data_IF_416262599825
#
_entry.id   IF_416262599825
#
_cell.length_a   1.000
_cell.length_b   1.000
_cell.length_c   1.000
_cell.angle_alpha   90.00
_cell.angle_beta   90.00
_cell.angle_gamma   90.00
#
_symmetry.space_group_name_H-M   'P 1'
#
loop_
_entity.id
_entity.type
_entity.pdbx_description
1 polymer ?
#
# COMPACT_ATOMS: atom_id res chain seq x y z
N UNK A 1 -48.83 9.53 20.49
CA UNK A 1 -47.44 9.14 21.00
C UNK A 1 -46.95 7.52 20.44
N UNK A 2 -48.03 6.72 20.11
CA UNK A 2 -47.49 5.54 20.00
C UNK A 2 -47.42 5.29 18.11
N UNK A 3 -47.96 6.11 17.46
CA UNK A 3 -47.55 6.02 16.04
C UNK A 3 -46.08 6.91 15.92
N UNK A 4 -45.61 7.56 16.74
CA UNK A 4 -44.20 8.43 16.47
C UNK A 4 -42.98 7.07 16.54
N UNK A 5 -43.21 6.57 17.52
CA UNK A 5 -42.19 5.83 18.36
C UNK A 5 -42.09 4.18 17.06
N UNK A 6 -43.27 4.05 16.21
CA UNK A 6 -42.98 3.10 14.62
C UNK A 6 -42.57 3.25 14.00
N UNK A 7 -42.60 4.62 13.58
CA UNK A 7 -41.90 5.77 12.76
C UNK A 7 -40.47 5.69 13.15
N UNK A 8 -40.23 5.95 14.21
CA UNK A 8 -38.64 6.14 14.36
C UNK A 8 -37.78 4.88 14.52
N UNK A 9 -38.28 3.71 14.87
CA UNK A 9 -37.84 2.66 14.99
C UNK A 9 -37.58 1.70 13.52
N UNK A 10 -38.85 1.87 12.50
CA UNK A 10 -38.67 1.92 11.04
C UNK A 10 -37.70 2.82 10.80
N UNK A 11 -37.41 3.76 10.60
CA UNK A 11 -36.46 4.60 10.06
C UNK A 11 -34.90 4.18 10.57
N UNK A 12 -34.94 3.96 11.77
CA UNK A 12 -33.55 3.39 12.54
C UNK A 12 -33.33 2.32 11.62
N UNK A 13 -34.39 1.23 11.57
CA UNK A 13 -33.83 -0.08 10.85
C UNK A 13 -33.61 -0.05 9.46
N UNK A 14 -33.85 0.80 8.43
CA UNK A 14 -33.75 1.33 7.28
C UNK A 14 -32.35 2.07 7.14
N UNK A 15 -32.24 2.59 8.12
CA UNK A 15 -30.81 2.99 7.92
C UNK A 15 -29.50 1.93 8.60
N UNK A 16 -30.44 1.51 8.86
CA UNK A 16 -28.99 -0.01 8.95
C UNK A 16 -29.07 -0.96 8.39
N UNK A 17 -29.81 -0.54 6.95
CA UNK A 17 -29.94 -1.94 6.24
C UNK A 17 -28.99 -1.32 5.02
N UNK A 18 -29.10 0.33 4.97
CA UNK A 18 -28.40 1.05 4.04
C UNK A 18 -26.98 1.31 4.28
N UNK A 19 -26.71 1.05 5.63
CA UNK A 19 -25.13 1.20 5.95
C UNK A 19 -25.04 -0.64 5.53
N UNK A 20 -24.46 -0.40 4.00
CA UNK A 20 -23.43 -1.64 3.77
C UNK A 20 -22.21 -1.43 4.35
N UNK A 21 -22.02 -2.39 5.13
CA UNK A 21 -20.75 -2.23 5.97
C UNK A 21 -19.87 -1.73 4.90
N UNK A 22 -18.81 -0.75 5.23
CA UNK A 22 -17.86 -0.05 3.65
C UNK A 22 -16.53 -1.16 4.48
N UNK A 23 -16.77 -2.39 3.42
CA UNK A 23 -16.51 -3.80 3.30
C UNK A 23 -14.89 -2.80 2.52
N UNK A 24 -14.82 -2.55 3.26
CA UNK A 24 -13.11 -2.25 3.03
C UNK A 24 -12.66 -3.74 3.05
N UNK A 25 -12.50 -4.44 1.91
CA UNK A 25 -12.66 -5.56 1.25
C UNK A 25 -11.01 -5.71 1.50
N UNK A 26 -10.80 -6.34 2.67
CA UNK A 26 -8.92 -6.66 3.29
C UNK A 26 -8.43 -7.27 1.93
N UNK A 27 -7.83 -6.23 0.68
CA UNK A 27 -7.66 -7.02 -0.64
C UNK A 27 -6.08 -6.58 0.32
N UNK A 28 -5.75 -8.10 0.22
CA UNK A 28 -4.13 -8.34 0.40
C UNK A 28 -3.51 -8.31 -0.46
N UNK A 29 -2.65 -6.93 -0.03
CA UNK A 29 -1.85 -6.41 -1.13
C UNK A 29 -0.84 -7.15 -1.87
N UNK A 30 -0.96 -7.20 -3.09
CA UNK A 30 -0.28 -8.47 -4.22
C UNK A 30 0.94 -7.79 -4.86
N UNK A 31 2.06 -7.80 -4.19
CA UNK A 31 3.51 -6.86 -5.32
C UNK A 31 3.43 -7.75 -6.10
N UNK A 32 3.87 -7.18 -7.30
CA UNK A 32 4.05 -7.37 -8.86
C UNK A 32 5.31 -7.53 -9.14
N UNK A 33 6.11 -7.59 -10.10
CA UNK A 33 7.28 -7.34 -11.03
C UNK A 33 6.85 -5.68 -11.57
N UNK A 34 7.79 -4.86 -11.27
CA UNK A 34 7.72 -3.45 -12.01
C UNK A 34 8.13 -3.53 -13.89
N UNK A 35 7.52 -2.83 -14.34
CA UNK A 35 7.35 -2.58 -15.59
C UNK A 35 8.35 -1.78 -16.23
N UNK A 36 9.64 -2.04 -16.10
CA UNK A 36 10.80 -1.27 -16.62
C UNK A 36 11.33 -1.92 -18.10
N UNK A 37 12.06 -0.86 -18.98
CA UNK A 37 12.38 -1.13 -20.39
C UNK A 37 13.46 -2.15 -20.28
N UNK A 38 14.57 -2.09 -19.20
CA UNK A 38 15.69 -2.83 -18.54
C UNK A 38 15.31 -3.81 -17.90
N UNK A 39 15.92 -5.02 -18.09
CA UNK A 39 15.66 -6.31 -17.25
C UNK A 39 15.92 -6.23 -15.78
N UNK A 40 14.89 -5.76 -14.54
CA UNK A 40 14.99 -5.27 -13.15
C UNK A 40 14.62 -6.61 -12.59
N UNK A 41 15.25 -7.49 -11.28
CA UNK A 41 14.85 -8.42 -10.96
C UNK A 41 13.89 -8.51 -9.74
N UNK A 42 12.85 -9.10 -9.73
CA UNK A 42 11.18 -8.65 -9.01
C UNK A 42 12.22 -9.17 -7.62
N UNK A 43 11.79 -8.15 -6.74
CA UNK A 43 12.04 -8.25 -5.36
C UNK A 43 10.91 -8.76 -4.20
N UNK A 44 10.90 -9.92 -3.34
CA UNK A 44 9.99 -10.32 -2.74
C UNK A 44 9.49 -9.16 -1.35
N UNK A 45 8.81 -8.54 -1.37
CA UNK A 45 8.30 -7.71 -0.11
C UNK A 45 7.29 -8.26 0.63
N UNK A 46 7.24 -8.23 1.74
CA UNK A 46 5.91 -9.16 2.74
C UNK A 46 6.05 -7.81 4.07
N UNK A 47 4.81 -7.29 3.90
CA UNK A 47 3.96 -6.33 4.76
C UNK A 47 3.53 -6.83 5.94
N UNK A 48 3.82 -6.37 6.76
CA UNK A 48 3.42 -6.61 8.45
C UNK A 48 2.13 -6.66 8.92
N UNK A 49 1.16 -5.83 8.51
CA UNK A 49 -0.24 -5.70 8.28
C UNK A 49 -0.57 -5.32 7.02
N UNK A 50 -1.57 -5.67 6.32
CA UNK A 50 -2.29 -5.63 5.21
C UNK A 50 -3.91 -5.02 5.24
N UNK A 51 -4.54 -4.02 4.97
CA UNK A 51 -3.31 -3.43 4.26
C UNK A 51 -2.36 -2.12 5.21
N UNK A 52 -1.67 -1.53 4.72
CA UNK A 52 -0.45 -1.01 5.92
C UNK A 52 -1.48 -0.12 6.71
N UNK A 53 -1.39 -0.55 7.59
CA UNK A 53 -2.15 0.19 8.70
C UNK A 53 -1.71 1.88 9.27
N UNK A 54 -1.72 2.97 9.45
CA UNK A 54 -1.47 4.15 9.57
C UNK A 54 -0.53 4.27 10.75
N UNK A 55 0.90 4.55 10.86
CA UNK A 55 1.71 4.31 12.22
C UNK A 55 2.62 2.98 12.01
N UNK A 56 2.88 1.85 11.43
CA UNK A 56 4.07 1.02 11.30
C UNK A 56 4.74 1.09 10.06
N UNK A 57 5.28 0.04 10.06
CA UNK A 57 7.01 -0.04 9.49
C UNK A 57 6.99 -0.95 8.36
N UNK A 58 7.82 -0.54 7.12
CA UNK A 58 7.79 -1.25 5.98
C UNK A 58 8.73 -0.02 4.69
N UNK A 59 9.64 -0.76 3.88
CA UNK A 59 10.20 0.39 2.71
C UNK A 59 9.19 0.37 1.85
N UNK A 60 9.09 1.84 1.32
CA UNK A 60 7.51 2.11 0.60
C UNK A 60 7.80 3.33 0.17
N UNK A 61 7.31 3.62 -1.18
CA UNK A 61 6.66 4.76 -2.27
C UNK A 61 5.54 4.67 -2.34
N UNK A 62 4.76 5.57 -2.29
CA UNK A 62 3.62 5.86 -2.29
C UNK A 62 2.98 7.03 -3.98
N UNK A 63 2.64 6.41 -4.56
CA UNK A 63 1.93 6.86 -5.77
C UNK A 63 0.28 6.72 -5.55
N UNK A 64 -0.26 8.12 -6.08
CA UNK A 64 -1.65 8.49 -6.94
C UNK A 64 -1.56 7.05 -7.66
N UNK A 65 -2.47 6.47 -7.99
CA UNK A 65 -2.71 5.47 -9.17
C UNK A 65 -3.42 6.17 -10.20
N UNK A 66 -3.52 7.75 -10.11
CA UNK A 66 -4.75 8.32 -11.32
C UNK A 66 -3.87 9.26 -12.08
N UNK A 67 -2.72 9.46 -11.04
CA UNK A 67 -1.91 10.57 -11.52
C UNK A 67 -0.34 10.08 -12.35
N UNK A 68 0.09 8.73 -11.09
CA UNK A 68 1.29 8.42 -11.16
C UNK A 68 1.94 9.25 -9.95
N UNK A 69 1.64 10.33 -9.53
CA UNK A 69 2.28 11.10 -8.86
C UNK A 69 2.60 10.73 -7.37
N UNK A 70 4.09 11.58 -7.16
CA UNK A 70 4.39 11.15 -5.50
C UNK A 70 3.17 11.31 -4.55
N UNK A 71 2.84 10.89 -3.09
CA UNK A 71 1.93 10.97 -2.32
C UNK A 71 2.76 11.10 -1.28
N UNK A 72 4.06 11.63 -0.80
CA UNK A 72 4.75 11.84 -0.24
C UNK A 72 6.31 11.56 -0.37
N UNK A 73 7.17 12.80 0.78
CA UNK A 73 8.72 11.95 0.85
C UNK A 73 8.78 10.12 0.77
N UNK A 74 9.64 10.20 -0.11
CA UNK A 74 10.61 8.86 -0.03
C UNK A 74 10.90 8.09 1.31
N UNK A 75 10.77 7.01 1.72
CA UNK A 75 12.04 6.40 2.87
C UNK A 75 12.90 5.49 2.11
N UNK A 76 14.09 6.46 2.60
CA UNK A 76 15.31 5.98 1.95
C UNK A 76 16.21 5.25 3.11
N UNK A 77 16.55 3.63 2.89
CA UNK A 77 17.27 2.99 3.86
C UNK A 77 18.76 2.47 3.00
N UNK A 78 20.21 3.08 3.90
CA UNK A 78 21.14 2.39 2.65
C UNK A 78 22.05 1.55 3.93
N UNK A 79 22.10 0.40 2.65
CA UNK A 79 22.86 -0.70 3.17
C UNK A 79 24.49 -0.35 3.77
N UNK A 80 24.44 -0.95 4.54
CA UNK A 80 25.61 -0.46 5.49
C UNK A 80 26.61 -1.72 5.07
N UNK A 81 26.47 -2.63 4.90
CA UNK A 81 27.10 -3.49 4.77
C UNK A 81 27.19 -3.95 2.85
N UNK A 82 28.09 -4.65 2.05
CA UNK A 82 28.59 -5.22 0.65
C UNK A 82 27.49 -6.23 0.97
N UNK A 83 26.28 -7.02 0.36
CA UNK A 83 26.20 -7.59 -0.28
C UNK A 83 26.43 -7.96 -1.57
N UNK A 84 27.14 -9.62 -1.89
CA UNK A 84 27.30 -10.42 -2.87
C UNK A 84 26.61 -10.21 -3.65
N UNK A 85 26.66 -10.26 -5.08
CA UNK A 85 25.90 -10.80 -6.16
C UNK A 85 25.76 -12.74 -5.86
N UNK A 86 24.41 -13.55 -6.13
CA UNK A 86 23.67 -14.80 -5.84
C UNK A 86 23.92 -14.50 -4.46
N UNK A 87 23.65 -13.95 -3.21
CA UNK A 87 23.60 -13.90 -2.58
C UNK A 87 22.15 -13.24 -1.97
N UNK A 88 20.96 -14.45 -1.33
CA UNK A 88 20.08 -13.75 -0.54
C UNK A 88 20.41 -13.34 0.46
N UNK A 89 19.30 -11.77 0.60
CA UNK A 89 19.49 -11.30 1.56
C UNK A 89 18.09 -10.72 2.09
N UNK A 90 17.90 -10.40 3.20
CA UNK A 90 16.67 -9.80 4.51
C UNK A 90 16.94 -8.65 5.06
N UNK A 91 15.93 -7.85 4.78
CA UNK A 91 15.91 -6.02 4.98
C UNK A 91 14.97 -5.73 5.84
N UNK A 92 15.07 -4.94 7.09
CA UNK A 92 13.64 -4.61 7.49
C UNK A 92 13.83 -3.36 7.81
N UNK A 93 13.00 -2.24 7.68
CA UNK A 93 12.74 -0.76 7.98
C UNK A 93 11.76 -0.95 9.29
N UNK A 94 12.01 0.36 9.89
CA UNK A 94 11.10 0.42 11.08
C UNK A 94 10.77 1.98 10.71
N UNK A 95 9.61 2.42 11.30
CA UNK A 95 9.03 3.99 11.49
C UNK A 95 9.19 4.62 10.38
N UNK A 96 8.82 4.09 9.18
CA UNK A 96 8.49 4.53 7.56
C UNK A 96 7.34 5.54 7.24
N UNK A 97 7.36 6.74 7.47
CA UNK A 97 6.10 7.80 7.40
C UNK A 97 5.32 7.72 6.31
N UNK A 98 4.12 7.35 6.85
CA UNK A 98 2.99 6.80 5.46
C UNK A 98 2.49 8.59 5.54
N UNK A 99 2.35 8.83 4.64
CA UNK A 99 1.18 9.99 3.96
C UNK A 99 0.00 9.53 4.24
N UNK A 100 -0.66 10.75 4.03
CA UNK A 100 -2.35 11.00 3.83
C UNK A 100 -2.64 9.80 2.38
N UNK A 101 -2.87 8.79 2.99
CA UNK A 101 -3.50 7.44 1.07
C UNK A 101 -4.88 8.08 1.07
N UNK A 102 -4.94 8.19 0.06
CA UNK A 102 -6.41 8.25 -1.04
C UNK A 102 -6.76 7.22 -1.31
N UNK A 103 -8.31 6.99 -1.22
CA UNK A 103 -8.62 5.65 -1.50
C UNK A 103 -8.48 4.36 -2.09
N UNK A 104 -7.37 4.79 -3.24
CA UNK A 104 -6.64 4.25 -4.30
C UNK A 104 -4.95 4.76 -4.57
N UNK A 105 -4.29 4.01 -4.38
CA UNK A 105 -2.56 4.35 -4.76
C UNK A 105 -1.93 3.06 -4.81
N UNK A 106 -0.54 3.26 -5.53
CA UNK A 106 0.49 2.32 -5.64
C UNK A 106 1.47 2.61 -4.88
N UNK A 107 1.94 1.19 -4.05
CA UNK A 107 3.12 1.04 -3.51
C UNK A 107 4.21 0.75 -4.44
N UNK A 108 5.44 1.29 -4.03
CA UNK A 108 6.65 0.99 -5.14
C UNK A 108 7.74 0.09 -3.99
N UNK A 109 8.63 -0.82 -4.07
CA UNK A 109 9.45 -1.13 -3.61
C UNK A 109 10.72 -0.83 -4.41
N UNK A 110 11.90 -0.20 -4.08
CA UNK A 110 13.10 -0.13 -5.29
C UNK A 110 14.23 -0.38 -4.67
N UNK A 111 15.32 -1.27 -4.95
CA UNK A 111 16.71 -1.86 -4.20
C UNK A 111 17.24 -1.54 -5.47
N UNK A 112 18.20 -0.53 -5.34
CA UNK A 112 19.17 0.40 -6.40
C UNK A 112 20.05 1.46 -5.96
N UNK A 113 21.28 1.79 -6.37
CA UNK A 113 21.71 3.04 -6.31
C UNK A 113 21.24 4.23 -6.60
N UNK A 114 21.19 5.16 -5.78
CA UNK A 114 20.41 6.40 -6.16
C UNK A 114 20.17 7.34 -7.30
N UNK A 115 21.45 7.07 -7.94
CA UNK A 115 22.24 7.40 -8.36
C UNK A 115 22.23 7.25 -10.18
N UNK A 116 21.25 6.16 -9.87
CA UNK A 116 21.26 5.70 -11.08
C UNK A 116 20.02 5.41 -11.21
N UNK A 117 19.58 5.22 -12.97
CA UNK A 117 17.91 5.29 -13.42
C UNK A 117 17.43 3.67 -12.73
N UNK A 118 17.94 2.88 -13.58
CA UNK A 118 17.68 1.87 -13.07
C UNK A 118 17.31 0.76 -11.58
N UNK A 119 16.93 0.74 -11.22
CA UNK A 119 17.17 -0.52 -9.98
C UNK A 119 17.65 -1.26 -10.06
N UNK A 120 18.66 -1.94 -9.50
CA UNK A 120 18.67 -3.69 -9.07
C UNK A 120 17.45 -4.43 -9.09
N UNK A 121 16.23 -4.39 -8.27
CA UNK A 121 15.27 -5.06 -7.97
C UNK A 121 13.85 -3.72 -7.57
N UNK A 122 12.63 -4.23 -8.24
CA UNK A 122 11.97 -3.51 -8.19
C UNK A 122 10.26 -4.54 -8.25
N UNK A 123 9.53 -4.09 -6.89
CA UNK A 123 7.92 -4.71 -6.66
C UNK A 123 6.93 -3.91 -6.58
N UNK A 124 5.55 -3.46 -7.00
CA UNK A 124 4.91 -2.66 -6.91
C UNK A 124 3.49 -3.05 -6.56
N UNK A 125 2.53 -2.66 -6.14
CA UNK A 125 1.38 -3.25 -5.29
C UNK A 125 0.47 -2.16 -6.11
N UNK A 126 -1.19 -2.52 -6.26
CA UNK A 126 -2.04 -1.35 -6.04
C UNK A 126 -3.02 -1.77 -5.24
N UNK A 127 -3.15 -0.36 -4.04
CA UNK A 127 -4.04 -0.73 -3.05
C UNK A 127 -5.58 0.03 -3.24
N UNK A 128 -6.25 -0.58 -2.33
CA UNK A 128 -7.85 0.21 -2.73
C UNK A 128 -8.94 -0.34 -4.00
N UNK A 129 -8.46 -0.92 -5.27
CA UNK A 129 -9.20 -1.36 -6.10
C UNK A 129 -10.63 -1.15 -5.62
N UNK A 130 -11.19 -0.31 -5.77
CA UNK A 130 -12.63 -0.88 -6.51
C UNK A 130 -13.52 -1.92 -7.10
N UNK A 131 -14.32 -2.66 -5.49
CA UNK A 131 -15.11 -3.44 -6.55
C UNK A 131 -16.05 -2.74 -7.57
N UNK A 132 -15.96 -3.35 -9.28
CA UNK A 132 -16.87 -3.58 -10.17
C UNK A 132 -18.25 -3.76 -9.53
#
# INVERSE_FOLDING_TARGET
MKNFIFASILLALLLTVNAAPFQLNKRATTFIPCHFDEPVDFIGVKIGTDPPESGKNESFDYFDEKTGNQLGESYNQTFTDSIKAGNPFNISASDVPTPQLPDSYILGVFVGDPSEKTPFGCATAVVGKSSE
#
